data_IF_813396306717
#
_entry.id   IF_813396306717
#
_cell.length_a   1.000
_cell.length_b   1.000
_cell.length_c   1.000
_cell.angle_alpha   90.00
_cell.angle_beta   90.00
_cell.angle_gamma   90.00
#
_symmetry.space_group_name_H-M   'P 1'
#
loop_
_entity.id
_entity.type
_entity.pdbx_description
1 polymer ?
#
# COMPACT_ATOMS: atom_id res chain seq x y z
N UNK A 1 5.65 11.48 20.73
CA UNK A 1 4.73 11.51 19.13
C UNK A 1 3.64 12.95 18.78
N UNK A 2 3.79 12.76 17.27
CA UNK A 2 3.08 13.68 16.96
C UNK A 2 1.99 13.05 15.87
N UNK A 3 0.87 13.24 15.28
CA UNK A 3 -0.41 12.55 15.07
C UNK A 3 -1.04 13.87 14.02
N UNK A 4 -1.16 13.43 12.44
CA UNK A 4 -1.37 14.43 11.71
C UNK A 4 -2.69 13.33 10.88
N UNK A 5 -3.67 13.72 11.63
CA UNK A 5 -5.09 13.54 11.27
C UNK A 5 -6.30 14.01 11.37
N UNK A 6 -7.39 14.27 10.44
CA UNK A 6 -8.43 15.31 10.28
C UNK A 6 -9.14 14.62 11.87
N UNK A 7 -8.92 13.45 12.40
CA UNK A 7 -10.06 13.01 12.92
C UNK A 7 -9.44 12.77 14.12
N UNK A 8 -10.12 12.43 15.29
CA UNK A 8 -9.75 12.29 16.46
C UNK A 8 -9.30 10.35 16.90
N UNK A 9 -8.66 10.15 16.01
CA UNK A 9 -8.25 8.67 16.24
C UNK A 9 -8.17 8.31 17.35
N UNK A 10 -7.50 7.01 18.01
CA UNK A 10 -7.32 6.35 19.48
C UNK A 10 -5.75 6.90 19.59
N UNK A 11 -4.88 7.13 18.64
CA UNK A 11 -3.68 7.58 18.66
C UNK A 11 -3.07 8.78 18.85
N UNK A 12 -4.66 9.25 18.67
CA UNK A 12 -4.49 11.09 18.75
C UNK A 12 -4.44 11.28 20.56
N UNK A 13 -5.31 10.06 21.03
CA UNK A 13 -5.38 10.57 22.57
C UNK A 13 -4.05 10.56 23.29
N UNK A 14 -3.09 9.65 22.99
CA UNK A 14 -1.60 9.50 23.61
C UNK A 14 -0.36 10.18 22.83
N UNK A 15 -0.99 11.51 21.74
CA UNK A 15 -0.09 11.93 21.38
C UNK A 15 0.05 13.11 22.31
N UNK A 16 1.70 13.35 22.01
CA UNK A 16 1.92 15.14 22.13
C UNK A 16 1.33 16.08 21.45
N UNK A 17 1.32 15.92 20.45
CA UNK A 17 0.50 16.78 19.40
C UNK A 17 0.01 16.29 18.43
N UNK A 18 -1.81 16.91 18.63
CA UNK A 18 -2.27 16.28 17.28
C UNK A 18 -2.77 17.17 16.38
N UNK A 19 -2.18 17.25 15.30
CA UNK A 19 -2.58 18.10 14.12
C UNK A 19 -3.85 18.03 13.60
N UNK A 20 -4.74 18.59 13.80
CA UNK A 20 -6.52 18.06 13.45
C UNK A 20 -6.38 18.96 11.54
N UNK A 21 -6.24 18.35 10.94
CA UNK A 21 -5.72 19.10 9.64
C UNK A 21 -7.00 19.27 8.98
N UNK A 22 -6.72 19.75 7.68
CA UNK A 22 -8.13 19.71 6.83
C UNK A 22 -8.14 18.49 5.91
N UNK A 23 -9.04 18.00 5.51
CA UNK A 23 -8.75 16.88 4.72
C UNK A 23 -8.56 17.06 3.31
N UNK A 24 -7.37 16.31 2.97
CA UNK A 24 -6.68 17.07 1.13
C UNK A 24 -5.48 18.50 1.55
N UNK A 25 -5.19 18.99 2.75
CA UNK A 25 -4.21 19.71 2.64
C UNK A 25 -3.01 19.40 2.62
N UNK A 26 -2.59 17.57 2.80
CA UNK A 26 -1.43 17.10 2.69
C UNK A 26 -0.12 17.27 2.80
N UNK A 27 -0.60 17.88 1.24
CA UNK A 27 0.68 18.11 1.03
C UNK A 27 1.49 19.89 1.42
N UNK A 28 0.32 20.51 1.70
CA UNK A 28 0.34 22.27 1.88
C UNK A 28 1.04 22.23 3.64
N UNK A 29 1.05 21.06 4.06
CA UNK A 29 1.47 20.70 5.25
C UNK A 29 3.06 20.42 5.44
N UNK A 30 2.94 19.10 4.86
CA UNK A 30 4.31 18.73 4.44
C UNK A 30 5.59 19.64 3.99
N UNK A 31 5.09 20.89 3.21
CA UNK A 31 6.01 21.98 2.45
C UNK A 31 5.96 23.03 3.80
N UNK A 32 4.99 23.23 4.71
CA UNK A 32 5.13 23.85 5.87
C UNK A 32 6.10 23.50 6.97
N UNK A 33 6.10 22.29 6.89
CA UNK A 33 6.72 21.13 8.09
C UNK A 33 8.47 21.14 7.36
N UNK A 34 8.99 20.87 5.99
CA UNK A 34 10.10 21.40 5.30
C UNK A 34 10.90 22.80 5.58
N UNK A 35 9.57 23.91 5.03
CA UNK A 35 9.59 25.23 5.25
C UNK A 35 10.35 25.68 6.89
N UNK A 36 9.93 25.03 8.15
CA UNK A 36 10.12 25.33 9.00
C UNK A 36 11.29 24.88 9.42
N UNK A 37 11.50 23.55 9.01
CA UNK A 37 13.20 22.89 9.11
C UNK A 37 14.15 23.90 8.72
N UNK A 38 14.24 24.54 7.81
CA UNK A 38 14.54 24.92 6.53
C UNK A 38 14.86 26.58 7.28
N UNK A 39 13.90 26.98 7.89
CA UNK A 39 14.09 28.38 8.37
C UNK A 39 14.55 28.59 9.57
N UNK A 40 14.23 27.44 10.60
CA UNK A 40 14.70 27.78 11.86
C UNK A 40 15.98 27.03 12.25
N UNK A 41 16.85 26.37 10.72
CA UNK A 41 17.95 25.73 10.61
C UNK A 41 17.83 24.46 12.05
N UNK A 42 16.60 23.88 11.54
CA UNK A 42 16.70 22.83 12.37
C UNK A 42 17.45 21.42 11.63
N UNK A 43 17.16 21.65 10.18
CA UNK A 43 17.53 20.18 9.79
C UNK A 43 19.48 20.09 10.07
N UNK A 44 19.39 18.91 9.61
CA UNK A 44 21.86 18.69 9.40
C UNK A 44 21.78 18.43 8.66
N UNK A 45 22.59 19.92 8.65
CA UNK A 45 23.48 20.56 7.31
C UNK A 45 24.04 19.60 7.36
N UNK A 46 25.19 18.93 8.17
CA UNK A 46 26.42 18.09 7.53
C UNK A 46 25.96 17.12 6.60
N UNK A 47 24.54 16.21 7.56
CA UNK A 47 24.30 15.30 6.81
C UNK A 47 23.86 15.58 5.48
N UNK A 48 23.15 16.49 5.14
CA UNK A 48 22.27 16.94 4.00
C UNK A 48 23.33 17.47 2.88
N UNK A 49 24.46 18.07 3.40
CA UNK A 49 25.46 18.34 2.46
C UNK A 49 25.88 17.42 1.70
N UNK A 50 26.24 15.98 2.72
CA UNK A 50 27.16 14.97 2.41
C UNK A 50 26.03 13.54 1.53
N UNK A 51 25.13 13.36 1.96
CA UNK A 51 23.83 12.25 2.00
C UNK A 51 23.10 12.42 0.83
N UNK A 52 22.90 14.18 0.51
CA UNK A 52 20.97 14.13 -0.16
C UNK A 52 21.68 15.13 -0.91
N UNK A 53 20.79 15.39 -2.08
CA UNK A 53 21.00 16.39 -3.05
C UNK A 53 19.87 17.15 -3.46
N UNK A 54 19.20 18.33 -3.97
CA UNK A 54 18.51 19.05 -3.96
C UNK A 54 17.91 19.94 -3.86
N UNK A 55 18.73 20.44 -2.46
CA UNK A 55 18.85 21.37 -1.82
C UNK A 55 18.04 22.91 -2.07
N UNK A 56 18.36 23.40 -2.49
CA UNK A 56 18.59 24.67 -3.71
C UNK A 56 16.71 24.77 -4.10
N UNK A 57 16.58 23.55 -4.85
CA UNK A 57 15.60 23.58 -5.52
C UNK A 57 14.32 23.49 -4.67
N UNK A 58 14.73 22.61 -3.16
CA UNK A 58 13.45 22.54 -2.54
C UNK A 58 13.35 23.66 -1.72
N UNK A 59 14.05 24.21 -1.45
CA UNK A 59 14.25 26.04 -0.65
C UNK A 59 13.13 26.91 -1.77
N UNK A 60 13.64 26.78 -2.91
CA UNK A 60 12.58 27.44 -4.45
C UNK A 60 11.10 26.90 -3.78
N UNK A 61 11.05 25.64 -3.85
CA UNK A 61 9.60 25.05 -3.99
C UNK A 61 8.77 25.45 -2.68
N UNK A 62 9.59 25.43 -1.74
CA UNK A 62 8.77 26.07 -0.53
C UNK A 62 8.61 26.95 -0.17
N UNK A 63 9.55 28.08 -0.30
CA UNK A 63 9.19 28.96 -0.41
C UNK A 63 8.05 30.07 -0.31
N UNK A 64 6.74 29.50 -0.71
CA UNK A 64 5.79 30.06 -0.15
C UNK A 64 4.85 29.55 0.92
N UNK A 65 5.33 28.67 1.31
CA UNK A 65 4.64 28.02 2.39
C UNK A 65 4.89 28.31 4.19
N UNK A 66 5.42 28.95 4.01
CA UNK A 66 5.59 29.50 5.40
C UNK A 66 4.37 28.96 6.34
N UNK A 67 4.28 28.36 7.59
CA UNK A 67 3.27 28.14 7.94
C UNK A 67 2.41 28.85 8.71
N UNK A 68 2.49 30.44 8.65
CA UNK A 68 1.71 31.52 8.53
C UNK A 68 0.54 31.73 7.02
N UNK A 69 1.11 30.87 5.84
CA UNK A 69 0.31 31.33 5.03
C UNK A 69 -0.63 30.55 4.62
N UNK A 70 -0.31 28.73 5.31
CA UNK A 70 -1.29 27.75 5.34
C UNK A 70 -1.60 27.66 5.84
N UNK A 71 -2.36 28.19 7.19
CA UNK A 71 -3.49 27.98 8.34
C UNK A 71 -4.63 28.01 7.95
N UNK A 72 -5.31 28.61 6.66
CA UNK A 72 -6.37 28.53 6.73
C UNK A 72 -6.62 27.39 5.85
N UNK A 73 -5.50 26.83 4.51
CA UNK A 73 -5.46 26.03 4.03
C UNK A 73 -5.57 24.15 4.67
N UNK A 74 -4.70 24.28 5.85
CA UNK A 74 -4.90 23.61 6.75
C UNK A 74 -5.54 23.01 7.96
N UNK A 75 -6.26 24.52 8.25
CA UNK A 75 -6.77 24.27 9.48
C UNK A 75 -5.61 24.14 11.09
N UNK A 76 -4.59 24.01 10.80
CA UNK A 76 -3.70 24.47 11.94
C UNK A 76 -3.07 25.32 12.27
N UNK A 77 -2.90 26.26 13.56
CA UNK A 77 -2.13 27.11 13.39
C UNK A 77 -0.73 27.25 12.97
N UNK A 78 0.51 28.11 12.43
CA UNK A 78 1.22 28.55 12.34
C UNK A 78 2.10 27.94 13.66
N UNK A 79 1.74 28.35 14.72
CA UNK A 79 2.39 28.44 16.32
C UNK A 79 2.70 26.08 16.50
N UNK A 80 1.36 26.07 16.54
CA UNK A 80 1.16 24.28 15.98
C UNK A 80 2.04 23.56 15.21
N UNK A 81 2.28 23.92 13.83
CA UNK A 81 3.12 23.47 12.99
C UNK A 81 4.68 23.33 13.02
N UNK A 82 5.02 24.62 13.58
CA UNK A 82 6.34 25.00 14.12
C UNK A 82 6.80 24.09 15.30
N UNK A 83 6.15 24.15 16.43
CA UNK A 83 5.61 23.20 17.41
C UNK A 83 6.07 21.96 17.42
N UNK A 84 5.46 21.55 16.21
CA UNK A 84 5.13 19.78 15.72
C UNK A 84 6.96 19.83 15.20
N UNK A 85 7.54 20.31 14.56
CA UNK A 85 8.82 20.34 13.88
C UNK A 85 9.85 20.93 14.61
N UNK A 86 9.65 21.65 15.71
CA UNK A 86 11.09 21.36 16.39
C UNK A 86 10.71 20.52 17.74
N UNK A 87 9.40 20.01 17.66
CA UNK A 87 9.19 18.20 18.44
C UNK A 87 10.25 17.33 17.54
N UNK A 88 10.24 16.93 16.66
CA UNK A 88 10.36 16.45 15.18
C UNK A 88 11.85 16.09 15.02
N UNK A 89 12.52 17.64 15.09
CA UNK A 89 13.60 17.52 14.81
C UNK A 89 14.79 17.46 16.02
N UNK A 90 13.77 17.83 17.07
CA UNK A 90 14.77 17.70 18.73
C UNK A 90 14.88 15.99 18.60
N UNK A 91 14.53 15.19 18.48
CA UNK A 91 14.19 13.82 18.66
C UNK A 91 15.74 13.09 18.40
N UNK A 92 16.25 12.13 18.83
CA UNK A 92 17.64 11.85 18.72
C UNK A 92 17.78 10.52 17.75
N UNK A 93 16.00 10.17 17.83
CA UNK A 93 15.94 9.22 16.34
C UNK A 93 14.15 9.74 16.08
N UNK A 94 13.20 10.03 14.87
CA UNK A 94 12.76 9.85 14.41
C UNK A 94 11.89 9.06 13.36
N UNK A 95 11.05 8.47 13.36
CA UNK A 95 10.56 7.69 12.14
C UNK A 95 9.21 8.42 11.86
N UNK A 96 8.65 8.15 10.07
CA UNK A 96 7.78 8.78 9.65
C UNK A 96 6.99 7.70 9.42
N UNK A 97 5.69 7.25 9.82
CA UNK A 97 4.83 6.46 9.22
C UNK A 97 3.48 6.55 8.45
N UNK A 98 2.80 6.55 7.73
CA UNK A 98 1.88 6.56 6.96
C UNK A 98 0.91 5.42 6.37
N UNK A 99 -0.19 5.88 6.33
CA UNK A 99 -1.22 4.51 5.36
C UNK A 99 -1.79 5.43 4.54
N UNK A 100 -3.36 4.74 4.02
CA UNK A 100 -4.35 5.35 3.53
C UNK A 100 -4.08 7.02 3.84
N UNK A 101 -4.52 7.47 5.08
CA UNK A 101 -4.46 8.91 4.62
C UNK A 101 -3.51 9.65 3.64
N UNK A 102 -2.49 8.69 3.33
CA UNK A 102 -1.29 9.91 2.15
C UNK A 102 -1.58 9.16 0.91
N UNK A 103 -1.94 7.77 0.67
CA UNK A 103 -1.88 6.85 -0.48
C UNK A 103 -3.13 7.11 -1.49
N UNK A 104 -4.53 7.28 -0.28
CA UNK A 104 -5.60 7.71 -1.41
C UNK A 104 -5.75 8.97 -1.68
N UNK A 105 -5.17 9.95 -1.55
CA UNK A 105 -5.50 10.94 -2.75
C UNK A 105 -4.58 11.48 -3.32
N UNK A 106 -5.48 12.21 -4.50
CA UNK A 106 -4.69 12.74 -5.63
C UNK A 106 -3.53 13.08 -5.79
N UNK A 107 -2.75 13.48 -4.77
CA UNK A 107 -1.23 13.98 -4.47
C UNK A 107 -0.49 13.20 -3.41
N UNK A 108 -0.84 12.01 -3.49
CA UNK A 108 -0.36 10.96 -2.70
C UNK A 108 1.17 10.57 -3.13
N UNK A 109 1.51 10.43 -4.54
CA UNK A 109 3.11 10.14 -4.41
C UNK A 109 3.92 11.34 -4.36
N UNK A 110 3.51 12.55 -4.63
CA UNK A 110 3.97 13.60 -4.11
C UNK A 110 3.98 13.75 -2.35
N UNK A 111 3.24 13.62 -1.77
CA UNK A 111 3.44 13.87 -0.28
C UNK A 111 4.52 12.87 0.50
N UNK A 112 4.30 11.47 -0.22
CA UNK A 112 5.30 10.23 0.35
C UNK A 112 6.72 10.84 0.16
N UNK A 113 7.39 11.60 -0.74
CA UNK A 113 8.56 11.64 -1.36
C UNK A 113 8.63 13.36 -0.42
N UNK A 114 7.60 13.90 0.12
CA UNK A 114 7.84 14.84 0.76
C UNK A 114 8.11 14.88 2.21
N UNK A 115 7.55 13.88 2.72
CA UNK A 115 7.46 13.11 4.19
C UNK A 115 8.83 12.30 4.13
N UNK A 116 9.55 11.20 3.36
CA UNK A 116 10.49 11.00 3.21
C UNK A 116 11.52 12.17 2.89
N UNK A 117 11.55 13.12 2.26
CA UNK A 117 12.34 14.41 2.79
C UNK A 117 12.58 14.81 4.66
N UNK A 118 11.56 14.90 4.81
CA UNK A 118 11.73 15.22 6.34
C UNK A 118 12.86 14.59 7.20
N UNK A 119 12.92 13.21 6.41
CA UNK A 119 13.25 12.12 7.24
C UNK A 119 15.10 12.37 6.75
N UNK A 120 15.11 13.23 5.40
CA UNK A 120 16.28 13.13 4.67
C UNK A 120 17.02 14.62 5.88
N UNK A 121 15.83 15.35 5.78
CA UNK A 121 16.74 17.07 6.22
C UNK A 121 16.80 16.74 7.71
N UNK A 122 16.43 15.92 8.23
CA UNK A 122 16.78 15.30 9.87
C UNK A 122 17.70 14.27 10.05
N UNK A 123 18.27 13.64 9.16
CA UNK A 123 19.40 12.44 9.42
C UNK A 123 19.05 11.56 9.97
N UNK A 124 17.22 11.29 9.38
CA UNK A 124 16.55 10.36 10.19
C UNK A 124 16.52 9.11 9.35
N UNK A 125 17.20 8.66 8.71
CA UNK A 125 17.29 7.57 7.88
C UNK A 125 18.81 6.35 8.11
N UNK A 126 18.93 5.21 7.90
CA UNK A 126 19.95 4.50 6.99
C UNK A 126 20.35 4.07 9.26
N UNK A 127 19.74 3.84 9.90
CA UNK A 127 20.23 3.61 11.02
C UNK A 127 18.60 2.99 11.95
N UNK A 128 19.17 2.05 13.06
CA UNK A 128 18.28 2.02 13.96
C UNK A 128 17.41 3.13 14.83
N UNK A 129 15.86 2.74 14.53
CA UNK A 129 14.72 3.45 15.36
C UNK A 129 14.78 4.37 14.27
N UNK A 130 15.03 4.75 13.31
CA UNK A 130 14.76 5.83 12.47
C UNK A 130 14.12 4.84 10.92
N UNK A 131 13.49 6.47 10.10
CA UNK A 131 13.20 5.96 8.92
C UNK A 131 11.85 6.50 8.19
N UNK A 132 11.25 5.84 7.46
CA UNK A 132 9.85 6.17 6.60
C UNK A 132 9.13 4.58 6.76
N UNK A 133 8.44 4.60 7.77
CA UNK A 133 7.32 3.43 7.65
C UNK A 133 5.87 3.32 7.03
N UNK A 134 5.99 3.00 5.73
CA UNK A 134 4.54 2.53 5.06
C UNK A 134 4.17 1.15 5.91
N UNK A 135 3.12 1.88 6.31
CA UNK A 135 2.63 0.52 7.23
C UNK A 135 1.60 -0.09 6.04
N UNK A 136 2.01 -1.08 5.88
CA UNK A 136 0.81 -1.71 4.44
C UNK A 136 -0.09 -2.65 5.05
N UNK A 137 -1.44 -2.47 4.00
CA UNK A 137 -2.58 -3.03 4.90
C UNK A 137 -2.61 -4.23 5.33
N UNK A 138 -2.61 -5.05 3.84
CA UNK A 138 -2.81 -6.92 3.87
C UNK A 138 -1.94 -7.53 4.55
N UNK A 139 -2.37 -8.53 5.16
CA UNK A 139 -1.59 -9.39 5.18
C UNK A 139 -0.23 -9.50 4.71
N UNK A 140 -0.43 -10.06 3.67
CA UNK A 140 1.03 -10.15 2.45
C UNK A 140 0.69 -9.15 0.87
N UNK A 141 0.28 -8.23 1.09
CA UNK A 141 0.64 -7.16 0.23
C UNK A 141 2.21 -6.55 -0.10
N UNK A 142 3.16 -6.33 1.24
CA UNK A 142 4.38 -6.86 1.02
C UNK A 142 4.77 -7.72 0.03
N UNK A 143 4.18 -8.94 0.28
CA UNK A 143 4.71 -10.21 -0.16
C UNK A 143 4.27 -10.36 -2.00
N UNK A 144 2.91 -10.02 -2.19
CA UNK A 144 2.74 -9.88 -3.38
C UNK A 144 3.58 -9.21 -3.95
N UNK A 145 3.71 -7.74 -3.66
CA UNK A 145 4.88 -7.29 -4.42
C UNK A 145 6.56 -7.79 -4.33
N UNK A 146 7.28 -8.57 -3.68
CA UNK A 146 8.07 -9.26 -3.84
C UNK A 146 8.21 -10.34 -4.84
N UNK A 147 7.38 -11.16 -4.57
CA UNK A 147 7.03 -11.99 -6.03
C UNK A 147 6.47 -11.52 -7.26
N UNK A 148 6.48 -10.65 -7.63
CA UNK A 148 6.22 -9.46 -9.11
C UNK A 148 5.04 -9.42 -9.29
N UNK A 149 3.94 -9.60 -8.51
CA UNK A 149 2.49 -9.12 -8.78
C UNK A 149 1.95 -8.16 -8.95
N UNK A 150 3.52 -7.66 -9.81
CA UNK A 150 2.93 -6.08 -10.03
C UNK A 150 3.21 -6.48 -11.98
N UNK A 151 2.64 -5.50 -12.66
CA UNK A 151 2.77 -5.32 -13.90
C UNK A 151 4.20 -5.22 -14.48
N UNK A 152 5.05 -4.01 -13.90
CA UNK A 152 6.27 -3.96 -14.38
C UNK A 152 7.41 -4.37 -13.54
N UNK A 153 7.43 -5.38 -13.08
CA UNK A 153 8.71 -5.92 -12.12
C UNK A 153 8.56 -7.62 -11.93
N UNK A 154 9.35 -8.70 -12.12
CA UNK A 154 9.35 -10.33 -11.82
C UNK A 154 10.06 -10.30 -10.22
N UNK A 155 9.71 -11.43 -9.48
CA UNK A 155 10.10 -11.22 -8.11
C UNK A 155 11.85 -10.73 -8.03
N UNK A 156 11.48 -9.55 -6.91
CA UNK A 156 12.87 -9.41 -6.24
C UNK A 156 12.93 -8.21 -6.59
N UNK A 157 11.54 -7.05 -7.07
CA UNK A 157 11.80 -5.91 -7.92
C UNK A 157 12.99 -5.85 -8.83
N UNK A 158 12.90 -7.12 -9.71
CA UNK A 158 13.71 -6.62 -10.91
C UNK A 158 12.92 -6.23 -12.08
N UNK A 159 13.22 -5.20 -12.79
CA UNK A 159 12.33 -4.66 -14.22
C UNK A 159 11.80 -5.49 -15.06
N UNK A 160 10.85 -5.73 -15.56
CA UNK A 160 10.57 -6.54 -16.52
C UNK A 160 11.07 -5.60 -18.21
N UNK A 161 11.39 -4.31 -18.07
CA UNK A 161 11.98 -4.19 -19.52
C UNK A 161 13.06 -4.19 -19.49
N UNK A 162 13.85 -4.57 -18.37
CA UNK A 162 15.23 -4.91 -18.33
C UNK A 162 15.70 -6.06 -18.93
N UNK A 163 16.57 -6.40 -20.33
CA UNK A 163 16.76 -8.04 -21.53
C UNK A 163 17.33 -8.39 -20.53
N UNK A 164 18.65 -8.12 -19.45
CA UNK A 164 19.56 -9.19 -18.78
C UNK A 164 18.55 -9.63 -17.56
N UNK A 165 17.46 -8.90 -17.04
CA UNK A 165 16.52 -9.86 -16.26
C UNK A 165 15.73 -10.28 -16.72
N UNK A 166 15.22 -10.41 -18.03
CA UNK A 166 14.36 -11.49 -19.14
C UNK A 166 14.86 -12.14 -19.38
N UNK A 167 16.14 -12.26 -19.97
CA UNK A 167 17.03 -13.65 -20.27
C UNK A 167 16.99 -14.39 -19.42
N UNK A 168 17.39 -14.01 -17.85
CA UNK A 168 17.56 -15.02 -16.50
C UNK A 168 16.42 -15.55 -16.64
N UNK A 169 15.23 -15.27 -16.34
CA UNK A 169 13.98 -15.43 -15.74
C UNK A 169 13.57 -16.37 -17.60
N UNK A 170 13.59 -15.87 -18.50
CA UNK A 170 13.24 -16.78 -19.97
C UNK A 170 13.88 -18.55 -19.87
N UNK A 171 15.15 -18.23 -19.30
CA UNK A 171 16.08 -19.60 -19.29
C UNK A 171 15.61 -20.15 -18.33
N UNK A 172 15.30 -20.11 -16.74
CA UNK A 172 15.27 -20.34 -15.86
C UNK A 172 13.37 -21.51 -16.02
N UNK A 173 12.63 -20.71 -16.97
CA UNK A 173 11.42 -21.25 -16.94
C UNK A 173 11.64 -21.99 -18.46
N UNK A 174 12.50 -22.12 -19.18
CA UNK A 174 12.74 -22.67 -20.67
C UNK A 174 11.56 -21.98 -21.95
N UNK A 175 11.32 -20.66 -21.47
CA UNK A 175 10.88 -19.84 -22.50
C UNK A 175 11.55 -19.13 -23.48
N UNK A 176 11.23 -18.87 -24.66
CA UNK A 176 12.43 -18.14 -25.34
C UNK A 176 11.57 -16.70 -25.42
N UNK A 177 13.14 -15.93 -24.69
CA UNK A 177 12.80 -14.53 -24.28
C UNK A 177 11.86 -13.72 -25.12
N UNK A 178 11.78 -13.78 -26.79
CA UNK A 178 11.77 -13.29 -28.16
C UNK A 178 9.89 -13.27 -27.40
N UNK A 179 9.45 -14.40 -26.95
CA UNK A 179 7.87 -14.86 -26.73
C UNK A 179 7.62 -13.91 -25.34
N UNK A 180 8.48 -13.15 -24.13
CA UNK A 180 7.81 -12.50 -23.47
C UNK A 180 8.31 -11.06 -23.85
N UNK A 181 6.90 -10.62 -23.56
CA UNK A 181 6.79 -8.56 -23.53
C UNK A 181 7.82 -8.21 -22.56
N UNK A 182 8.42 -6.83 -23.25
CA UNK A 182 9.42 -6.44 -22.87
C UNK A 182 8.93 -4.92 -22.42
N UNK A 183 7.64 -4.40 -22.21
CA UNK A 183 7.03 -3.71 -21.94
C UNK A 183 6.44 -4.07 -20.42
N UNK A 184 5.55 -2.85 -19.65
CA UNK A 184 4.73 -2.79 -18.71
C UNK A 184 3.27 -3.31 -18.65
N UNK A 185 2.82 -4.19 -18.07
CA UNK A 185 1.77 -4.51 -18.38
C UNK A 185 0.20 -3.84 -17.68
N UNK A 186 -0.83 -4.12 -17.76
CA UNK A 186 -1.58 -3.85 -17.69
C UNK A 186 -1.87 -3.42 -16.04
N UNK A 187 -2.09 -2.05 -15.67
CA UNK A 187 -2.86 -2.08 -14.34
C UNK A 187 -4.04 -2.83 -13.73
N UNK A 188 -4.30 -3.34 -12.56
CA UNK A 188 -5.79 -3.53 -12.41
C UNK A 188 -6.89 -2.60 -12.59
N UNK A 189 -6.93 -1.47 -12.08
CA UNK A 189 -7.44 0.21 -12.43
C UNK A 189 -7.48 0.45 -13.58
N UNK A 190 -6.73 0.09 -14.57
CA UNK A 190 -7.49 0.22 -15.63
C UNK A 190 -8.22 -0.94 -16.47
N UNK A 191 -8.34 -2.31 -16.21
CA UNK A 191 -9.21 -3.18 -16.68
C UNK A 191 -10.46 -2.75 -17.25
N UNK A 192 -10.88 -1.99 -16.29
CA UNK A 192 -12.57 -1.85 -16.69
C UNK A 192 -12.44 -0.80 -17.91
N UNK A 193 -11.64 0.28 -17.93
CA UNK A 193 -12.02 1.06 -19.08
C UNK A 193 -11.30 0.23 -20.36
N UNK A 194 -10.23 -0.75 -20.58
CA UNK A 194 -9.88 -1.60 -21.35
C UNK A 194 -10.73 -2.58 -21.98
N UNK A 195 -11.44 -2.72 -20.75
CA UNK A 195 -12.70 -4.15 -21.29
C UNK A 195 -13.47 -3.64 -21.78
N UNK A 196 -14.05 -2.37 -21.40
CA UNK A 196 -15.00 -1.28 -22.41
C UNK A 196 -14.43 -0.65 -23.74
N UNK A 197 -12.94 -0.95 -23.79
CA UNK A 197 -12.42 -0.35 -24.94
C UNK A 197 -12.01 -1.75 -25.95
N UNK A 198 -12.18 -2.86 -25.52
CA UNK A 198 -12.26 -4.20 -25.96
C UNK A 198 -10.66 -4.53 -26.00
N UNK A 199 -9.97 -4.35 -25.71
CA UNK A 199 -8.53 -4.57 -25.48
C UNK A 199 -8.15 -5.42 -24.32
N UNK A 200 -8.67 -5.72 -23.34
CA UNK A 200 -8.85 -7.19 -22.57
C UNK A 200 -9.92 -6.99 -22.73
N UNK A 201 -9.84 -8.72 -22.76
CA UNK A 201 -11.44 -9.86 -23.77
C UNK A 201 -11.13 -10.80 -21.92
N UNK A 202 -10.27 -10.91 -21.57
CA UNK A 202 -10.38 -12.40 -20.44
C UNK A 202 -9.74 -11.68 -18.98
N UNK A 203 -10.58 -11.57 -18.15
CA UNK A 203 -9.94 -11.68 -16.92
C UNK A 203 -9.88 -13.09 -15.62
N UNK A 204 -8.72 -13.44 -15.23
CA UNK A 204 -8.83 -14.22 -14.25
C UNK A 204 -8.16 -13.53 -13.16
N UNK A 205 -9.19 -13.65 -12.48
CA UNK A 205 -9.21 -12.72 -10.82
C UNK A 205 -9.05 -13.77 -9.69
N UNK A 206 -7.97 -13.29 -9.06
CA UNK A 206 -7.67 -14.37 -7.66
C UNK A 206 -7.46 -13.92 -6.25
N UNK A 207 -8.34 -14.05 -5.13
CA UNK A 207 -7.84 -13.85 -3.83
C UNK A 207 -8.26 -12.08 -3.94
N UNK A 208 -9.59 -12.13 -4.96
CA UNK A 208 -9.84 -10.29 -4.82
C UNK A 208 -11.28 -10.31 -5.24
N UNK A 209 -11.91 -9.25 -4.80
CA UNK A 209 -13.42 -8.87 -4.84
C UNK A 209 -13.58 -7.50 -5.47
N UNK A 210 -13.04 -7.29 -6.70
CA UNK A 210 -13.54 -5.85 -7.26
C UNK A 210 -14.64 -5.54 -7.47
N UNK A 211 -15.64 -5.91 -7.47
CA UNK A 211 -17.56 -5.83 -7.22
C UNK A 211 -17.95 -5.36 -5.91
N UNK A 212 -16.83 -5.26 -4.97
CA UNK A 212 -17.17 -4.70 -3.67
C UNK A 212 -16.08 -4.07 -3.09
N UNK A 213 -15.09 -3.86 -3.81
CA UNK A 213 -13.67 -2.98 -2.95
C UNK A 213 -13.50 -2.02 -3.63
N UNK A 214 -13.42 -1.72 -4.95
CA UNK A 214 -12.71 -1.09 -6.06
C UNK A 214 -13.53 0.72 -5.64
N UNK A 215 -12.97 1.35 -5.91
CA UNK A 215 -13.45 3.07 -6.54
C UNK A 215 -14.63 2.83 -7.86
N UNK A 216 -15.65 3.57 -7.82
CA UNK A 216 -16.32 3.39 -8.93
C UNK A 216 -16.98 2.38 -8.98
N UNK A 217 -17.63 1.53 -8.74
CA UNK A 217 -18.63 0.33 -8.54
C UNK A 217 -19.20 0.03 -9.60
N UNK A 218 -19.94 1.80 -10.37
CA UNK A 218 -20.55 1.56 -11.58
C UNK A 218 -20.12 1.37 -12.41
N UNK A 219 -18.53 1.25 -12.21
CA UNK A 219 -17.58 1.92 -13.82
C UNK A 219 -16.92 0.10 -14.01
N UNK A 220 -16.35 0.18 -12.81
CA UNK A 220 -16.52 -1.78 -12.76
C UNK A 220 -17.39 -2.73 -12.78
N UNK A 221 -18.20 -2.77 -12.36
CA UNK A 221 -19.79 -3.56 -13.20
C UNK A 221 -19.51 -3.62 -15.07
N UNK A 222 -20.02 -2.50 -15.39
CA UNK A 222 -19.72 -2.13 -17.13
C UNK A 222 -18.92 -2.58 -17.78
N UNK A 223 -17.38 -2.36 -16.71
CA UNK A 223 -15.79 -3.39 -17.41
C UNK A 223 -15.93 -4.47 -17.54
N UNK A 224 -16.40 -5.16 -16.10
CA UNK A 224 -16.70 -6.46 -15.91
C UNK A 224 -17.91 -6.91 -16.96
N UNK A 225 -19.26 -6.13 -17.31
CA UNK A 225 -19.76 -7.18 -18.15
C UNK A 225 -19.38 -6.92 -19.99
N UNK A 226 -18.24 -6.48 -19.74
CA UNK A 226 -17.68 -5.75 -21.35
C UNK A 226 -16.87 -6.85 -21.58
N UNK A 227 -16.53 -7.72 -20.24
CA UNK A 227 -15.17 -8.95 -20.42
C UNK A 227 -15.93 -9.85 -21.30
N UNK A 228 -15.26 -10.74 -22.06
CA UNK A 228 -15.42 -11.79 -22.88
C UNK A 228 -15.94 -13.32 -22.47
N UNK A 229 -14.94 -13.25 -21.31
CA UNK A 229 -15.25 -14.14 -19.97
C UNK A 229 -13.56 -13.75 -18.91
N UNK A 230 -14.60 -14.29 -17.46
CA UNK A 230 -14.19 -13.98 -15.95
C UNK A 230 -13.95 -15.23 -15.46
N UNK A 231 -12.65 -15.47 -15.21
CA UNK A 231 -12.27 -16.63 -13.99
C UNK A 231 -12.41 -16.05 -12.66
N UNK A 232 -12.87 -16.70 -11.64
CA UNK A 232 -13.15 -16.06 -10.10
C UNK A 232 -12.49 -17.29 -9.54
N UNK A 233 -10.93 -17.45 -8.80
CA UNK A 233 -10.61 -18.16 -8.04
C UNK A 233 -10.53 -17.04 -6.67
N UNK A 234 -11.30 -18.11 -5.69
CA UNK A 234 -11.50 -17.70 -4.37
C UNK A 234 -12.02 -18.88 -3.85
N UNK A 235 -12.05 -18.77 -2.12
CA UNK A 235 -12.30 -19.18 -1.39
C UNK A 235 -13.81 -18.87 -0.21
N UNK A 236 -14.34 -17.66 -0.92
CA UNK A 236 -16.07 -17.54 -0.73
C UNK A 236 -16.99 -17.20 -1.68
N UNK A 237 -18.23 -17.32 -1.96
CA UNK A 237 -18.58 -16.59 -2.78
C UNK A 237 -19.09 -15.33 -2.75
N UNK A 238 -17.94 -14.77 -3.50
CA UNK A 238 -18.00 -13.13 -3.36
C UNK A 238 -18.89 -12.44 -4.24
N UNK A 239 -18.90 -11.38 -4.16
CA UNK A 239 -20.01 -10.45 -5.14
C UNK A 239 -18.96 -10.86 -6.38
N UNK A 240 -17.59 -10.63 -6.28
CA UNK A 240 -17.03 -10.64 -7.81
C UNK A 240 -17.20 -12.60 -8.53
N UNK A 241 -17.36 -13.48 -7.83
CA UNK A 241 -17.46 -14.63 -8.10
C UNK A 241 -18.58 -14.65 -8.49
N UNK A 242 -19.88 -14.53 -7.49
CA UNK A 242 -21.53 -14.60 -8.14
C UNK A 242 -21.67 -14.15 -9.21
N UNK A 243 -20.40 -12.96 -10.17
CA UNK A 243 -20.70 -12.47 -11.45
C UNK A 243 -19.68 -13.33 -12.39
N UNK A 244 -19.04 -13.95 -12.06
CA UNK A 244 -17.99 -15.26 -12.55
C UNK A 244 -18.56 -15.97 -13.51
N UNK A 245 -18.01 -16.35 -14.95
CA UNK A 245 -18.38 -17.38 -15.72
C UNK A 245 -17.83 -18.84 -15.20
N UNK A 246 -16.67 -18.77 -14.41
CA UNK A 246 -16.00 -19.76 -14.07
C UNK A 246 -15.54 -19.71 -12.57
N UNK A 247 -15.84 -20.59 -11.62
CA UNK A 247 -15.57 -20.27 -10.32
C UNK A 247 -13.95 -21.49 -10.40
N UNK A 248 -13.06 -21.62 -9.38
CA UNK A 248 -11.81 -22.29 -9.30
C UNK A 248 -12.27 -21.70 -7.74
N UNK A 249 -12.69 -23.21 -7.16
CA UNK A 249 -12.44 -22.75 -5.43
C UNK A 249 -11.23 -23.51 -5.15
N UNK A 250 -10.45 -22.61 -4.36
CA UNK A 250 -9.07 -22.87 -3.84
C UNK A 250 -9.57 -23.05 -2.35
N UNK A 251 -8.29 -23.60 -1.36
CA UNK A 251 -7.99 -23.87 -0.19
C UNK A 251 -7.39 -22.37 0.46
N UNK A 252 -8.30 -22.55 1.77
CA UNK A 252 -8.33 -21.09 2.69
C UNK A 252 -7.25 -21.43 3.57
N UNK A 253 -6.59 -20.57 4.11
CA UNK A 253 -5.99 -19.83 5.40
C UNK A 253 -5.92 -21.17 6.30
N UNK A 254 -5.15 -22.01 7.24
CA UNK A 254 -5.42 -22.85 7.39
C UNK A 254 -5.27 -24.37 7.11
N UNK A 255 -5.39 -24.24 5.78
CA UNK A 255 -5.98 -25.69 5.05
C UNK A 255 -4.83 -25.54 4.01
N UNK A 256 -3.62 -25.12 3.87
CA UNK A 256 -2.43 -25.10 3.31
C UNK A 256 -1.48 -23.87 4.24
N UNK A 257 0.09 -23.89 3.98
CA UNK A 257 0.97 -23.57 4.08
C UNK A 257 1.62 -22.56 3.72
N UNK A 258 2.73 -21.59 3.60
CA UNK A 258 3.46 -21.23 3.00
C UNK A 258 4.15 -19.76 2.92
N UNK A 259 4.25 -18.81 2.78
CA UNK A 259 5.58 -17.97 3.44
C UNK A 259 4.59 -16.17 3.40
N UNK A 260 4.23 -15.65 4.16
CA UNK A 260 3.69 -13.84 4.07
C UNK A 260 4.99 -13.12 4.26
N UNK A 261 4.62 -12.18 3.60
CA UNK A 261 6.01 -11.09 3.94
C UNK A 261 4.98 -9.82 4.99
N UNK A 262 5.73 -9.41 5.99
CA UNK A 262 4.68 -8.77 6.82
C UNK A 262 5.43 -6.75 6.60
N UNK A 263 4.60 -6.16 7.15
CA UNK A 263 4.74 -5.02 6.41
C UNK A 263 6.49 -4.17 6.23
N UNK A 264 7.16 -4.81 7.87
CA UNK A 264 8.43 -4.53 7.63
C UNK A 264 9.38 -5.03 6.63
N UNK A 265 8.69 -5.98 5.49
CA UNK A 265 9.51 -7.08 4.74
C UNK A 265 9.97 -8.35 5.33
N UNK A 266 9.81 -8.91 6.30
CA UNK A 266 9.78 -9.73 7.19
C UNK A 266 9.44 -10.86 6.75
N UNK A 267 9.82 -11.92 5.95
CA UNK A 267 9.31 -12.83 5.54
C UNK A 267 8.86 -13.75 6.93
N UNK A 268 7.83 -14.58 6.88
CA UNK A 268 7.41 -15.15 8.25
C UNK A 268 6.65 -16.34 7.78
N UNK A 269 7.04 -17.95 7.76
CA UNK A 269 6.19 -19.17 7.49
C UNK A 269 5.18 -19.41 8.07
N UNK A 270 4.06 -19.66 7.49
CA UNK A 270 2.56 -20.11 8.04
C UNK A 270 2.62 -21.48 7.87
N UNK A 271 1.78 -23.12 8.28
CA UNK A 271 1.90 -24.16 8.20
C UNK A 271 0.43 -24.48 8.05
N UNK A 272 0.13 -25.48 7.38
CA UNK A 272 -1.45 -26.09 7.39
C UNK A 272 -1.79 -27.00 8.93
N UNK A 273 -2.67 -25.82 9.23
CA UNK A 273 -3.64 -26.54 10.34
C UNK A 273 -4.64 -28.21 10.37
N UNK A 274 -5.46 -27.82 9.35
CA UNK A 274 -6.61 -28.57 8.73
C UNK A 274 -5.98 -29.29 7.13
N UNK A 275 -6.94 -30.36 7.01
CA UNK A 275 -7.49 -30.90 6.16
C UNK A 275 -8.44 -30.12 5.48
N UNK A 276 -8.32 -29.48 4.14
CA UNK A 276 -9.27 -29.02 3.36
C UNK A 276 -10.75 -30.08 3.32
N UNK A 277 -11.65 -29.32 2.79
CA UNK A 277 -13.04 -30.37 2.97
C UNK A 277 -13.61 -29.57 1.01
N UNK A 278 -13.89 -31.07 0.74
CA UNK A 278 -14.52 -30.52 -0.73
C UNK A 278 -13.43 -30.48 -1.63
N UNK A 279 -13.60 -30.54 -3.18
CA UNK A 279 -12.44 -30.90 -4.01
C UNK A 279 -11.95 -29.33 -4.52
N UNK A 280 -10.95 -29.22 -3.50
CA UNK A 280 -10.24 -27.72 -3.57
C UNK A 280 -9.19 -28.01 -3.47
N UNK A 281 -8.08 -26.82 -4.91
CA UNK A 281 -6.63 -27.53 -4.45
C UNK A 281 -6.21 -25.71 -3.93
N UNK A 282 -5.03 -25.62 -3.34
CA UNK A 282 -3.68 -24.54 -3.36
C UNK A 282 -4.25 -23.82 -4.68
N UNK A 283 -4.08 -22.14 -4.82
CA UNK A 283 -4.19 -21.04 -5.68
C UNK A 283 -3.07 -22.12 -6.80
N UNK A 284 -1.56 -22.19 -6.08
CA UNK A 284 -0.55 -22.75 -7.21
C UNK A 284 -0.95 -23.95 -8.04
N UNK A 285 -1.80 -24.73 -7.60
CA UNK A 285 -1.97 -25.81 -7.93
C UNK A 285 -2.92 -26.11 -9.22
N UNK A 286 -3.92 -25.12 -8.78
CA UNK A 286 -5.00 -24.83 -10.03
C UNK A 286 -4.22 -23.92 -11.01
N UNK A 287 -3.24 -23.05 -10.63
CA UNK A 287 -2.62 -21.89 -11.59
C UNK A 287 -1.53 -23.68 -12.59
N UNK A 288 -1.32 -24.04 -11.72
CA UNK A 288 -0.23 -25.24 -12.41
C UNK A 288 -0.93 -26.41 -13.31
N UNK A 289 -1.61 -26.16 -12.73
CA UNK A 289 -3.16 -27.05 -13.73
C UNK A 289 -3.47 -26.75 -15.15
N UNK A 290 -3.85 -25.04 -15.10
CA UNK A 290 -4.27 -23.76 -16.44
C UNK A 290 -2.93 -24.32 -17.29
N UNK A 291 -2.07 -23.92 -16.79
CA UNK A 291 -0.52 -23.75 -17.52
C UNK A 291 -0.27 -24.62 -18.07
N UNK A 292 -0.43 -25.78 -17.60
CA UNK A 292 -0.08 -27.63 -18.13
C UNK A 292 -1.64 -27.92 -19.25
N UNK A 293 -2.60 -27.40 -19.06
CA UNK A 293 -3.77 -27.49 -19.93
C UNK A 293 -3.52 -26.47 -20.77
N UNK A 294 -2.87 -25.27 -21.00
CA UNK A 294 -2.58 -24.50 -21.95
C UNK A 294 -1.64 -25.19 -22.61
N UNK A 295 -0.88 -26.18 -22.34
CA UNK A 295 0.61 -26.53 -23.07
C UNK A 295 1.83 -26.30 -22.36
N UNK A 296 1.52 -25.53 -21.36
CA UNK A 296 3.16 -25.13 -20.72
C UNK A 296 3.37 -26.04 -19.48
N UNK A 297 3.96 -27.02 -19.19
CA UNK A 297 4.28 -28.08 -18.12
C UNK A 297 4.46 -27.81 -16.88
N UNK A 298 3.48 -27.74 -15.92
CA UNK A 298 4.20 -26.42 -14.76
C UNK A 298 3.44 -27.71 -13.66
N UNK A 299 4.50 -28.28 -12.52
CA UNK A 299 4.40 -28.80 -11.48
C UNK A 299 5.15 -28.69 -10.42
N UNK A 300 4.48 -28.94 -8.99
CA UNK A 300 5.63 -28.73 -8.14
C UNK A 300 4.79 -29.28 -7.08
N UNK A 301 5.91 -29.83 -6.46
CA UNK A 301 5.68 -31.08 -4.87
C UNK A 301 5.07 -29.96 -3.94
N UNK A 302 5.30 -29.31 -3.58
CA UNK A 302 5.75 -28.28 -2.33
C UNK A 302 5.90 -27.19 -2.56
N UNK A 303 5.18 -25.99 -1.54
CA UNK A 303 5.64 -24.48 -1.19
C UNK A 303 7.46 -24.48 -1.09
N UNK A 304 7.88 -25.33 -0.51
CA UNK A 304 9.14 -25.05 -0.83
C UNK A 304 9.80 -25.33 -1.97
N UNK A 305 9.73 -26.27 -3.01
CA UNK A 305 10.48 -26.09 -3.90
C UNK A 305 9.41 -24.38 -4.83
N UNK A 306 8.33 -23.73 -4.71
CA UNK A 306 8.11 -22.65 -5.47
C UNK A 306 9.21 -21.59 -4.78
N UNK A 307 9.70 -21.81 -3.14
CA UNK A 307 10.14 -20.91 -3.12
C UNK A 307 11.63 -21.28 -2.87
N UNK A 308 12.18 -22.66 -3.46
CA UNK A 308 13.37 -22.18 -3.74
C UNK A 308 13.83 -21.97 -4.93
N UNK A 309 12.98 -22.70 -5.80
CA UNK A 309 13.12 -21.75 -7.63
C UNK A 309 13.46 -20.39 -7.37
N UNK A 310 12.15 -19.70 -6.69
CA UNK A 310 12.00 -18.55 -6.76
C UNK A 310 13.07 -17.22 -5.99
N UNK A 311 13.79 -18.10 -4.65
CA UNK A 311 15.00 -17.94 -4.50
C UNK A 311 16.36 -17.95 -4.99
N UNK A 312 16.34 -19.08 -5.53
CA UNK A 312 17.52 -18.94 -7.31
C UNK A 312 17.25 -18.00 -8.11
N UNK A 313 16.13 -17.11 -8.03
CA UNK A 313 16.56 -16.31 -9.14
C UNK A 313 15.95 -14.67 -8.76
N UNK A 314 15.78 -15.32 -6.81
CA UNK A 314 15.92 -13.41 -6.40
C UNK A 314 17.19 -13.45 -5.34
N UNK A 315 18.34 -12.41 -6.19
CA UNK A 315 19.06 -11.95 -5.06
C UNK A 315 19.06 -11.73 -4.31
N UNK A 316 18.21 -10.72 -3.72
CA UNK A 316 17.51 -10.57 -2.63
C UNK A 316 16.92 -10.73 -1.25
N UNK A 317 16.66 -12.45 -1.91
CA UNK A 317 16.27 -13.68 -1.08
C UNK A 317 16.71 -14.39 -0.93
N UNK A 318 17.39 -14.60 -1.25
CA UNK A 318 18.69 -15.84 -1.87
C UNK A 318 18.99 -16.52 -0.45
N UNK A 319 19.18 -15.85 0.46
CA UNK A 319 19.61 -16.37 1.63
C UNK A 319 17.97 -17.05 2.46
N UNK A 320 16.93 -16.53 2.48
CA UNK A 320 15.99 -17.16 2.99
C UNK A 320 15.54 -18.48 2.81
N UNK A 321 16.07 -19.40 3.24
CA UNK A 321 15.41 -21.07 3.39
C UNK A 321 14.48 -20.75 3.83
N UNK A 322 13.89 -21.89 3.80
CA UNK A 322 12.69 -22.63 4.76
C UNK A 322 13.07 -23.03 6.12
N UNK A 323 14.34 -23.21 6.06
CA UNK A 323 14.95 -23.46 7.45
C UNK A 323 15.41 -22.44 8.22
N UNK A 324 15.53 -21.72 7.61
CA UNK A 324 16.31 -20.09 8.25
C UNK A 324 14.73 -19.67 8.87
N UNK A 325 14.02 -19.79 7.74
CA UNK A 325 12.47 -19.36 8.59
C UNK A 325 12.40 -20.01 9.59
N UNK A 326 12.05 -21.17 9.75
CA UNK A 326 11.75 -22.44 10.94
C UNK A 326 10.21 -22.17 10.95
N UNK A 327 9.90 -22.20 12.49
CA UNK A 327 8.24 -22.74 12.97
C UNK A 327 7.99 -20.37 13.35
N UNK A 328 9.36 -19.39 13.78
CA UNK A 328 9.06 -18.57 14.60
C UNK A 328 9.99 -17.51 13.82
N UNK A 329 10.45 -17.60 13.15
CA UNK A 329 11.81 -16.56 12.48
C UNK A 329 10.89 -15.85 12.10
N UNK A 330 11.65 -14.54 11.32
CA UNK A 330 10.86 -13.89 10.90
C UNK A 330 12.58 -12.63 10.21
N UNK A 331 12.59 -12.87 8.55
CA UNK A 331 14.00 -12.53 8.24
C UNK A 331 13.64 -11.36 7.51
N UNK A 332 13.88 -10.25 7.60
CA UNK A 332 13.83 -9.55 6.98
C UNK A 332 14.24 -9.22 5.53
N UNK A 333 14.25 -9.52 4.24
CA UNK A 333 14.91 -9.12 3.24
C UNK A 333 15.29 -7.48 2.93
N UNK A 334 16.84 -7.27 2.19
CA UNK A 334 17.40 -7.86 1.66
C UNK A 334 18.05 -9.01 2.44
N UNK A 335 18.58 -10.83 1.68
CA UNK A 335 19.41 -11.66 2.75
C UNK A 335 19.80 -12.51 1.71
N UNK A 336 20.93 -11.92 1.32
CA UNK A 336 21.77 -12.41 -0.44
C UNK A 336 22.43 -13.74 0.00
N UNK A 337 23.03 -13.89 1.04
CA UNK A 337 23.96 -15.14 1.18
C UNK A 337 23.05 -16.06 2.60
N UNK A 338 22.89 -17.42 2.50
CA UNK A 338 22.81 -18.41 3.09
C UNK A 338 23.27 -17.92 5.01
N UNK A 339 24.39 -17.43 4.94
CA UNK A 339 25.13 -17.12 6.02
C UNK A 339 24.22 -15.55 6.32
N UNK A 340 24.38 -14.47 5.79
CA UNK A 340 23.25 -13.28 5.96
C UNK A 340 22.26 -13.60 7.03
N UNK A 341 22.48 -12.62 8.17
CA UNK A 341 20.74 -12.76 9.52
C UNK A 341 19.89 -12.15 8.86
N UNK A 342 19.22 -11.39 7.35
CA UNK A 342 18.69 -10.43 7.27
C UNK A 342 18.94 -8.69 7.40
N UNK A 343 18.27 -7.87 6.96
CA UNK A 343 18.58 -6.95 6.45
C UNK A 343 17.26 -6.03 7.68
N UNK A 344 17.80 -5.81 9.18
CA UNK A 344 16.78 -4.85 9.51
C UNK A 344 15.89 -3.83 9.49
N UNK A 345 17.12 -2.63 8.55
CA UNK A 345 16.69 -1.54 8.58
C UNK A 345 17.28 -1.24 6.66
N UNK A 346 17.43 -0.31 5.91
CA UNK A 346 17.39 -0.58 4.68
C UNK A 346 18.70 1.17 4.68
N UNK A 347 19.61 1.30 3.99
CA UNK A 347 20.27 2.07 3.34
C UNK A 347 21.40 2.01 4.57
N UNK A 348 21.96 1.66 5.10
CA UNK A 348 22.96 1.23 6.08
C UNK A 348 24.17 2.77 5.59
N UNK A 349 25.05 3.04 6.66
CA UNK A 349 25.89 3.95 6.21
C UNK A 349 25.49 5.07 4.69
N UNK A 350 24.17 5.50 5.01
CA UNK A 350 23.32 6.57 4.26
C UNK A 350 23.72 6.13 2.39
N UNK A 351 23.96 4.71 2.57
CA UNK A 351 23.82 4.55 0.67
C UNK A 351 22.30 4.27 0.43
N UNK A 352 22.13 4.83 -0.59
CA UNK A 352 20.85 5.02 -1.01
C UNK A 352 20.53 4.12 -2.42
N UNK A 353 19.77 3.25 -2.79
CA UNK A 353 19.35 2.75 -4.06
C UNK A 353 19.41 4.14 -5.14
N UNK A 354 19.51 5.00 -5.17
CA UNK A 354 19.37 5.97 -6.05
C UNK A 354 20.46 6.19 -6.99
N UNK A 355 20.52 6.34 -8.32
CA UNK A 355 21.83 6.58 -9.07
C UNK A 355 23.15 7.14 -8.39
N UNK A 356 22.89 7.88 -7.76
CA UNK A 356 24.19 8.93 -7.32
C UNK A 356 24.73 7.99 -6.23
N UNK A 357 23.82 7.39 -5.26
CA UNK A 357 23.73 6.84 -3.95
C UNK A 357 23.16 7.93 -3.05
N UNK A 358 22.96 9.13 -3.13
CA UNK A 358 22.22 10.51 -2.31
C UNK A 358 20.74 10.36 -2.24
N UNK A 359 20.19 10.48 -0.93
CA UNK A 359 18.99 10.93 -0.65
C UNK A 359 18.53 12.08 -1.85
N UNK A 360 17.34 11.95 -2.78
CA UNK A 360 16.85 13.19 -3.54
C UNK A 360 15.84 13.81 -2.50
N UNK A 361 16.44 14.95 -2.36
CA UNK A 361 15.08 16.11 -1.62
C UNK A 361 14.18 16.19 -2.31
N UNK A 362 12.84 16.45 -1.88
CA UNK A 362 11.67 16.55 -2.94
C UNK A 362 10.67 17.92 -2.40
N UNK A 363 10.37 18.43 -2.60
CA UNK A 363 9.21 19.36 -2.80
C UNK A 363 7.73 19.23 -4.11
N UNK A 364 6.73 19.43 -4.02
CA UNK A 364 5.42 20.06 -4.85
C UNK A 364 4.99 20.84 -4.06
N UNK A 365 4.54 22.16 -5.34
CA UNK A 365 3.04 22.70 -4.85
C UNK A 365 2.10 21.73 -4.58
N UNK A 366 0.99 22.44 -3.69
CA UNK A 366 -0.30 21.92 -3.26
C UNK A 366 -0.86 22.34 -3.91
N UNK A 367 -1.81 21.33 -4.18
CA UNK A 367 -3.18 21.22 -5.31
C UNK A 367 -4.40 20.53 -4.69
N UNK A 368 -4.81 21.43 -4.88
CA UNK A 368 -6.73 20.69 -4.16
C UNK A 368 -6.96 19.23 -4.77
N UNK A 369 -8.06 18.91 -3.81
CA UNK A 369 -8.73 17.86 -4.26
C UNK A 369 -9.18 18.21 -5.37
N UNK A 370 -9.51 17.38 -6.63
CA UNK A 370 -10.41 17.45 -7.50
C UNK A 370 -11.83 17.65 -6.96
N UNK A 371 -12.79 17.25 -5.97
CA UNK A 371 -13.37 17.29 -5.45
C UNK A 371 -13.79 18.05 -4.42
N UNK A 372 -14.29 19.40 -4.26
CA UNK A 372 -14.29 20.43 -2.76
C UNK A 372 -15.80 20.34 -2.57
N UNK A 373 -16.43 20.33 -1.51
CA UNK A 373 -17.77 20.98 -0.85
C UNK A 373 -18.02 22.31 -1.71
N UNK A 374 -19.44 21.85 -1.48
CA UNK A 374 -20.13 23.13 -2.38
C UNK A 374 -21.78 23.66 -1.82
N UNK A 375 -22.67 24.12 -2.29
CA UNK A 375 -23.92 24.34 -1.61
C UNK A 375 -24.75 22.61 -1.41
N UNK A 376 -24.27 22.25 -2.30
CA UNK A 376 -25.43 20.75 -2.78
C UNK A 376 -24.84 19.93 -2.01
N UNK A 377 -23.36 19.71 -1.67
CA UNK A 377 -22.50 18.40 -1.44
C UNK A 377 -21.53 19.42 -0.10
N UNK A 378 -21.90 19.67 1.16
CA UNK A 378 -21.21 20.83 1.76
C UNK A 378 -20.61 19.95 2.87
N UNK A 379 -20.60 18.56 2.61
CA UNK A 379 -19.82 17.40 3.63
C UNK A 379 -18.30 16.88 2.52
N UNK A 380 -17.52 16.43 3.23
CA UNK A 380 -16.45 15.53 2.87
C UNK A 380 -16.83 14.37 3.22
N UNK A 381 -17.04 13.49 2.29
CA UNK A 381 -16.89 11.70 2.67
C UNK A 381 -14.98 11.18 3.12
N UNK A 382 -15.15 10.51 3.91
CA UNK A 382 -13.93 9.73 4.42
C UNK A 382 -13.82 8.14 4.39
N UNK A 383 -13.67 7.47 3.52
CA UNK A 383 -13.66 6.53 4.08
C UNK A 383 -12.62 5.56 5.35
N UNK A 384 -13.06 4.77 5.85
CA UNK A 384 -11.91 4.37 7.08
C UNK A 384 -12.26 2.68 7.39
N UNK A 385 -11.45 2.37 7.80
CA UNK A 385 -11.33 0.87 8.34
C UNK A 385 -11.58 0.73 9.98
N UNK A 386 -12.63 -0.23 10.34
CA UNK A 386 -12.86 -0.69 11.47
C UNK A 386 -12.17 -1.64 12.41
N UNK A 387 -11.81 -2.46 13.59
CA UNK A 387 -10.95 -3.03 14.43
C UNK A 387 -11.89 -4.17 14.38
N UNK A 388 -13.42 -4.56 14.19
CA UNK A 388 -13.77 -5.69 14.07
C UNK A 388 -14.09 -6.35 13.00
N UNK A 389 -13.85 -5.45 12.07
CA UNK A 389 -13.96 -6.26 10.43
C UNK A 389 -12.97 -5.77 9.32
N UNK A 390 -12.70 -6.74 8.62
CA UNK A 390 -11.66 -7.04 7.88
C UNK A 390 -11.85 -6.64 6.30
N UNK A 391 -11.81 -5.23 5.77
CA UNK A 391 -11.70 -5.13 4.37
C UNK A 391 -12.97 -5.45 3.49
N UNK A 392 -13.25 -6.73 2.66
CA UNK A 392 -13.75 -7.49 1.57
C UNK A 392 -15.23 -8.20 2.67
N UNK A 393 -14.61 -8.36 4.31
CA UNK A 393 -15.37 -9.07 4.94
C UNK A 393 -16.07 -10.20 4.85
N UNK A 394 -15.79 -11.06 3.74
CA UNK A 394 -15.92 -12.41 3.46
C UNK A 394 -15.30 -13.45 4.23
N UNK A 395 -14.74 -12.95 5.17
CA UNK A 395 -14.00 -13.57 5.98
C UNK A 395 -14.64 -13.18 7.30
N UNK A 396 -14.12 -12.42 7.98
CA UNK A 396 -14.60 -11.65 9.03
C UNK A 396 -16.10 -11.28 9.17
N UNK A 397 -16.91 -11.54 7.69
CA UNK A 397 -18.43 -11.41 8.71
C UNK A 397 -18.64 -12.66 8.44
N UNK A 398 -17.90 -14.02 8.36
CA UNK A 398 -18.68 -15.76 8.57
C UNK A 398 -18.01 -15.86 9.90
N UNK A 399 -17.50 -14.78 10.76
CA UNK A 399 -17.11 -15.58 11.95
C UNK A 399 -18.09 -14.95 13.17
N UNK A 400 -18.76 -16.25 13.89
CA UNK A 400 -19.35 -15.86 14.73
C UNK A 400 -19.80 -15.15 15.43
N UNK A 401 -18.30 -15.13 16.01
CA UNK A 401 -18.08 -13.91 17.04
C UNK A 401 -17.91 -12.32 16.89
N UNK A 402 -17.40 -12.26 15.49
CA UNK A 402 -17.14 -10.79 14.74
C UNK A 402 -18.41 -10.48 14.18
N UNK A 403 -19.21 -11.40 13.52
CA UNK A 403 -20.95 -11.05 13.04
C UNK A 403 -21.73 -10.33 14.29
N UNK A 404 -21.47 -10.53 15.52
CA UNK A 404 -22.11 -10.09 16.70
C UNK A 404 -21.55 -8.38 16.86
N UNK A 405 -20.55 -8.08 16.54
CA UNK A 405 -19.81 -6.70 16.81
C UNK A 405 -20.93 -5.86 15.60
N UNK A 406 -21.50 -4.66 16.85
CA UNK A 406 -22.41 -4.42 15.82
C UNK A 406 -21.73 -3.38 14.86
N UNK A 407 -22.21 -3.53 13.83
CA UNK A 407 -22.07 -3.05 11.95
C UNK A 407 -22.10 -1.79 12.36
N UNK A 408 -20.46 -0.73 11.84
CA UNK A 408 -20.81 0.55 11.59
C UNK A 408 -20.96 0.65 10.36
N UNK A 409 -22.08 0.74 10.38
CA UNK A 409 -22.21 1.31 8.29
C UNK A 409 -23.26 2.31 8.72
N UNK A 410 -22.20 3.36 9.63
CA UNK A 410 -22.09 4.49 10.66
C UNK A 410 -21.67 5.53 9.99
N UNK A 411 -22.23 6.50 9.43
CA UNK A 411 -21.89 7.66 8.99
C UNK A 411 -21.37 8.57 10.09
N UNK A 412 -20.03 8.76 10.62
CA UNK A 412 -19.55 9.43 11.79
C UNK A 412 -19.83 11.17 11.32
N UNK A 413 -20.65 11.44 11.98
CA UNK A 413 -20.56 12.70 11.49
C UNK A 413 -20.22 13.77 12.94
N UNK A 414 -19.52 15.07 12.56
CA UNK A 414 -19.31 15.91 13.63
C UNK A 414 -20.83 16.15 14.58
N UNK A 415 -20.76 16.11 15.54
CA UNK A 415 -22.14 16.54 16.56
C UNK A 415 -22.44 18.11 15.71
N UNK A 416 -21.56 18.62 16.23
CA UNK A 416 -22.10 20.37 15.51
C UNK A 416 -22.66 20.44 13.96
N UNK A 417 -22.42 19.53 12.96
CA UNK A 417 -23.19 19.27 12.01
C UNK A 417 -24.36 18.69 11.87
N UNK A 418 -24.58 17.14 12.77
CA UNK A 418 -25.49 16.61 13.03
C UNK A 418 -26.89 18.29 13.36
N UNK A 419 -26.19 18.60 14.17
CA UNK A 419 -27.35 19.74 14.78
C UNK A 419 -28.37 20.76 13.88
N UNK A 420 -27.30 20.61 12.65
CA UNK A 420 -27.38 21.96 11.45
C UNK A 420 -28.49 20.96 10.38
N UNK A 421 -28.44 19.64 10.39
CA UNK A 421 -29.38 18.65 9.36
C UNK A 421 -30.07 17.88 9.48
N UNK A 422 -30.77 18.46 10.78
CA UNK A 422 -32.14 17.53 11.92
C UNK A 422 -31.92 16.21 11.84
N UNK A 423 -30.49 15.86 11.57
CA UNK A 423 -30.43 14.14 11.85
C UNK A 423 -30.50 14.27 13.53
N UNK A 424 -31.67 13.80 13.64
CA UNK A 424 -31.79 13.87 15.40
C UNK A 424 -31.32 13.06 15.89
N UNK A 425 -31.02 11.33 15.97
CA UNK A 425 -30.82 10.26 16.17
C UNK A 425 -29.39 9.67 16.29
N UNK A 426 -28.71 9.04 16.88
CA UNK A 426 -27.32 8.09 16.92
C UNK A 426 -27.71 6.74 16.15
N UNK A 427 -28.63 6.98 15.53
CA UNK A 427 -28.94 5.54 14.75
C UNK A 427 -30.32 6.32 14.05
N UNK A 428 -29.99 7.07 13.15
CA UNK A 428 -31.40 7.26 11.96
C UNK A 428 -30.17 6.87 10.56
N UNK A 429 -31.34 6.35 9.37
CA UNK A 429 -31.03 6.15 8.31
C UNK A 429 -30.61 7.25 7.37
N UNK A 430 -29.63 7.40 6.48
CA UNK A 430 -29.08 8.19 6.28
C UNK A 430 -28.74 8.14 4.27
N UNK A 431 -29.74 9.07 3.48
CA UNK A 431 -28.67 8.84 2.24
C UNK A 431 -27.42 9.54 2.31
N UNK A 432 -26.55 8.66 1.18
CA UNK A 432 -25.18 9.70 0.42
C UNK A 432 -25.60 10.02 -0.40
N UNK A 433 -25.57 11.06 -1.15
CA UNK A 433 -25.67 11.09 -2.59
C UNK A 433 -24.17 11.23 -2.97
N UNK A 434 -24.23 10.28 -4.20
CA UNK A 434 -22.66 11.06 -4.72
C UNK A 434 -22.64 12.08 -6.04
N UNK A 435 -21.83 12.86 -5.68
CA UNK A 435 -21.74 14.24 -6.89
C UNK A 435 -21.96 13.34 -8.36
N UNK A 436 -22.99 14.22 -8.79
CA UNK A 436 -22.98 13.78 -10.28
C UNK A 436 -21.92 14.15 -11.50
N UNK A 437 -21.55 12.73 -12.02
CA UNK A 437 -19.99 13.57 -12.54
C UNK A 437 -20.11 14.63 -13.91
N UNK A 438 -19.43 15.63 -13.25
CA UNK A 438 -19.32 16.42 -14.48
C UNK A 438 -17.71 15.89 -15.64
#
# INVERSE_FOLDING_TARGET
>A
MIVCDPRKIETARIADRHLQIHNGCNMALVNAFIYTLLDENLYNADYVARYTEGLDVLRETVSGYAPENVEEITGVSAREIRDAMRIYAAAPSATVMWGMGVTQFGQAVDVVKGLSTLALLTGNLGREHCGVGPVRGQNNVQGACDMGVIPNQFPGYQNVTDPQVREKFARAWGVDPALMDDQVGVRITEVPHLALEGKVKAYYIMGEDPLQTEADLGLVRKGFDALDFVVVQDIFMTKTAEAADVLLPATSWGEHGGVFTCADRGFQRFEKAVEPKGNVKRDWEIISLIATAMGYPMAYRDNQQIWDEMRELCPLFYGVTYEKMGDMGHIQWPCPTLDHPGTPWLYADNRFDTPSGKGQLFAAPWRKPAEMPDADYPLVLCTVREVGHYSCRSMTGNCAALQTWPMSRALCRSTRRMRKSSASAIASWCGSAPAAGR
#
